data_IF_508916610148
#
_entry.id   IF_508916610148
#
_cell.length_a   1.000
_cell.length_b   1.000
_cell.length_c   1.000
_cell.angle_alpha   90.00
_cell.angle_beta   90.00
_cell.angle_gamma   90.00
#
_symmetry.space_group_name_H-M   'P 1'
#
loop_
_entity.id
_entity.type
_entity.pdbx_description
1 polymer ?
#
# COMPACT_ATOMS: atom_id res chain seq x y z
N UNK A 1 -12.55 -6.59 31.54
CA UNK A 1 -12.02 -5.34 30.69
C UNK A 1 -12.38 -5.00 29.15
N UNK A 2 -12.67 -4.22 29.08
CA UNK A 2 -12.87 -3.89 27.85
C UNK A 2 -11.55 -3.34 27.06
N UNK A 3 -11.13 -4.04 26.10
CA UNK A 3 -10.26 -4.17 25.14
C UNK A 3 -10.80 -2.63 24.31
N UNK A 4 -9.63 -1.85 24.21
CA UNK A 4 -9.85 -0.41 23.63
C UNK A 4 -8.75 -0.65 22.53
N UNK A 5 -9.49 -0.12 21.55
CA UNK A 5 -8.76 -0.28 20.18
C UNK A 5 -8.31 1.21 19.55
N UNK A 6 -7.59 1.81 18.69
CA UNK A 6 -7.37 2.74 18.47
C UNK A 6 -6.68 2.53 16.58
N UNK A 7 -8.11 3.51 16.37
CA UNK A 7 -7.71 3.10 14.57
C UNK A 7 -7.74 4.53 14.16
N UNK A 8 -6.63 5.10 13.72
CA UNK A 8 -5.88 5.83 12.85
C UNK A 8 -6.22 6.24 11.26
N UNK A 9 -7.10 7.25 11.39
CA UNK A 9 -7.65 7.44 9.61
C UNK A 9 -6.76 8.41 9.32
N UNK A 10 -7.37 8.45 7.52
CA UNK A 10 -6.61 9.46 7.15
C UNK A 10 -7.76 10.64 7.40
N UNK A 11 -7.66 11.85 6.22
CA UNK A 11 -8.17 13.08 6.92
C UNK A 11 -9.52 12.72 5.74
N UNK A 12 -9.97 12.15 4.49
CA UNK A 12 -10.97 11.86 4.07
C UNK A 12 -11.97 10.62 4.37
N UNK A 13 -10.96 9.77 5.32
CA UNK A 13 -11.81 8.54 6.12
C UNK A 13 -12.38 9.38 7.12
N UNK A 14 -11.76 10.07 7.68
CA UNK A 14 -12.24 11.28 8.93
C UNK A 14 -13.38 12.08 8.89
N UNK A 15 -13.35 12.30 7.96
CA UNK A 15 -14.70 13.62 7.22
C UNK A 15 -15.83 12.56 6.71
N UNK A 16 -15.61 11.42 5.88
CA UNK A 16 -17.04 10.69 6.39
C UNK A 16 -17.43 10.07 7.21
N UNK A 17 -16.58 9.16 8.07
CA UNK A 17 -17.22 8.97 9.41
C UNK A 17 -18.17 10.23 9.74
N UNK A 18 -17.23 11.32 9.60
CA UNK A 18 -17.98 12.38 10.66
C UNK A 18 -19.72 12.90 9.90
N UNK A 19 -19.15 12.63 9.05
CA UNK A 19 -20.56 12.56 8.07
C UNK A 19 -21.77 11.51 8.60
N UNK A 20 -21.40 10.75 8.40
CA UNK A 20 -22.10 9.13 8.72
C UNK A 20 -22.88 9.22 10.46
N UNK A 21 -21.44 9.75 11.30
CA UNK A 21 -22.33 9.88 12.32
C UNK A 21 -23.23 10.96 12.54
N UNK A 22 -22.71 12.32 11.97
CA UNK A 22 -23.55 13.45 12.04
C UNK A 22 -25.33 12.62 11.54
N UNK A 23 -25.24 11.90 10.56
CA UNK A 23 -26.71 11.26 9.74
C UNK A 23 -27.34 10.39 10.81
N UNK A 24 -26.67 9.95 11.87
CA UNK A 24 -27.15 9.53 13.32
C UNK A 24 -26.97 7.78 12.60
N UNK A 25 -26.79 6.95 11.59
CA UNK A 25 -26.37 6.01 10.93
C UNK A 25 -25.54 5.26 11.95
N UNK A 26 -25.57 4.63 13.15
CA UNK A 26 -24.24 3.93 13.57
C UNK A 26 -23.82 2.55 12.94
N UNK A 27 -24.90 2.20 11.78
CA UNK A 27 -24.70 1.08 11.38
C UNK A 27 -23.88 1.12 10.35
N UNK A 28 -24.47 1.96 9.39
CA UNK A 28 -23.03 2.56 8.26
C UNK A 28 -22.07 2.75 9.08
N UNK A 29 -22.13 3.42 10.08
CA UNK A 29 -20.19 4.14 10.68
C UNK A 29 -19.31 2.19 11.26
N UNK A 30 -20.12 1.67 11.54
CA UNK A 30 -19.44 0.42 11.98
C UNK A 30 -19.03 -0.35 11.09
N UNK A 31 -20.44 -0.21 9.84
CA UNK A 31 -19.62 -0.90 8.27
C UNK A 31 -18.49 -0.36 7.50
N UNK A 32 -18.51 0.91 7.84
CA UNK A 32 -17.59 1.88 7.10
C UNK A 32 -15.79 1.71 7.56
N UNK A 33 -16.01 1.55 8.84
CA UNK A 33 -15.23 1.67 9.78
C UNK A 33 -14.37 -0.16 9.57
N UNK A 34 -15.33 -0.78 9.46
CA UNK A 34 -14.74 -2.68 9.12
C UNK A 34 -13.70 -2.50 7.86
N UNK A 35 -14.47 -2.13 6.79
CA UNK A 35 -13.77 -2.01 5.32
C UNK A 35 -12.81 -0.77 5.84
N UNK A 36 -12.47 0.03 6.15
CA UNK A 36 -11.25 0.82 6.38
C UNK A 36 -10.35 -0.01 7.34
N UNK A 37 -10.47 -0.92 8.32
CA UNK A 37 -9.75 -1.52 9.12
C UNK A 37 -9.21 -2.58 8.35
N UNK A 38 -10.03 -3.43 7.42
CA UNK A 38 -10.18 -4.67 6.53
C UNK A 38 -8.96 -3.83 5.39
N UNK A 39 -8.85 -3.02 4.61
CA UNK A 39 -7.68 -2.76 4.01
C UNK A 39 -6.78 -2.14 4.30
N UNK A 40 -6.17 -1.44 5.68
CA UNK A 40 -5.30 -1.51 6.71
C UNK A 40 -4.77 -2.57 6.98
N UNK A 41 -5.68 -3.91 7.11
CA UNK A 41 -4.80 -5.44 8.07
C UNK A 41 -4.80 -5.93 6.17
N UNK A 42 -4.70 -5.92 5.48
CA UNK A 42 -4.76 -6.34 4.22
C UNK A 42 -3.30 -5.43 3.43
N UNK A 43 -3.26 -4.39 3.79
CA UNK A 43 -2.21 -3.21 3.23
C UNK A 43 -0.96 -3.60 4.56
N UNK A 44 -1.31 -4.33 5.21
CA UNK A 44 0.11 -4.47 6.53
C UNK A 44 0.49 -6.14 5.93
N UNK A 45 -0.83 -6.86 5.43
CA UNK A 45 -0.39 -8.31 5.53
C UNK A 45 0.36 -8.89 4.11
N UNK A 46 0.55 -7.01 3.28
CA UNK A 46 0.75 -7.21 1.66
C UNK A 46 2.33 -7.78 2.09
N UNK A 47 3.56 -8.09 1.25
CA UNK A 47 4.72 -8.05 1.32
C UNK A 47 5.19 -7.07 0.63
N UNK A 48 5.38 -6.49 2.48
CA UNK A 48 6.24 -4.61 1.65
C UNK A 48 7.79 -5.23 1.06
N UNK A 49 8.37 -3.81 0.96
CA UNK A 49 9.54 -3.98 0.61
C UNK A 49 10.60 -4.65 1.43
N UNK A 50 11.15 -5.39 1.92
CA UNK A 50 11.85 -5.93 2.89
C UNK A 50 13.05 -5.09 2.18
N UNK A 51 13.77 -4.88 2.90
CA UNK A 51 15.16 -4.53 3.11
C UNK A 51 16.03 -5.72 2.55
N UNK A 52 16.71 -4.88 1.46
CA UNK A 52 18.27 -6.24 0.78
C UNK A 52 18.78 -7.51 1.47
N UNK A 53 18.97 -6.88 3.08
CA UNK A 53 19.57 -7.63 3.72
C UNK A 53 19.07 -8.91 4.56
N UNK A 54 17.49 -8.62 4.04
CA UNK A 54 16.51 -9.85 4.31
C UNK A 54 16.44 -10.63 3.52
N UNK A 55 16.97 -10.44 2.18
CA UNK A 55 17.10 -11.02 0.83
C UNK A 55 18.20 -12.64 0.68
N UNK A 56 18.92 -12.26 2.13
CA UNK A 56 19.80 -13.80 2.23
C UNK A 56 20.96 -13.49 1.13
N UNK A 57 20.76 -11.62 0.54
CA UNK A 57 22.11 -11.48 -0.34
C UNK A 57 21.67 -11.56 -2.04
N UNK A 58 20.52 -12.38 -2.12
CA UNK A 58 20.07 -12.93 -3.18
C UNK A 58 19.48 -11.63 -4.55
N UNK A 59 19.97 -10.88 -5.28
CA UNK A 59 19.45 -9.87 -5.59
C UNK A 59 17.44 -10.59 -6.82
N UNK A 60 16.37 -9.82 -5.96
CA UNK A 60 14.81 -10.23 -6.51
C UNK A 60 14.92 -10.31 -7.92
N UNK A 61 14.28 -10.56 -8.83
CA UNK A 61 13.92 -10.95 -10.14
C UNK A 61 13.57 -9.54 -10.61
N UNK A 62 12.86 -8.52 -9.70
CA UNK A 62 12.34 -7.56 -10.26
C UNK A 62 13.46 -6.50 -10.64
N UNK A 63 14.69 -6.47 -9.78
CA UNK A 63 15.83 -5.80 -10.13
C UNK A 63 16.58 -5.87 -11.47
N UNK A 64 16.80 -7.45 -11.74
CA UNK A 64 17.25 -7.88 -12.67
C UNK A 64 16.36 -7.80 -13.79
N UNK A 65 15.16 -7.76 -14.11
CA UNK A 65 14.01 -7.36 -14.79
C UNK A 65 14.41 -5.70 -15.33
N UNK A 66 14.46 -4.72 -14.14
CA UNK A 66 14.16 -3.21 -14.16
C UNK A 66 16.24 -2.92 -15.09
N UNK A 67 16.88 -3.38 -14.61
CA UNK A 67 18.25 -3.73 -15.30
C UNK A 67 18.46 -4.35 -16.93
N UNK A 68 17.44 -5.26 -16.68
CA UNK A 68 17.34 -5.38 -18.26
C UNK A 68 16.89 -4.62 -19.19
N UNK A 69 15.57 -4.02 -18.67
CA UNK A 69 14.79 -2.94 -19.59
C UNK A 69 15.73 -1.62 -19.85
N UNK A 70 16.78 -1.35 -18.68
CA UNK A 70 17.67 0.09 -18.87
C UNK A 70 18.74 -0.25 -20.11
N UNK A 71 19.48 -1.60 -20.06
CA UNK A 71 19.93 -1.81 -20.53
C UNK A 71 19.85 -1.76 -22.41
N UNK A 72 18.76 -2.37 -22.75
CA UNK A 72 18.04 -2.30 -24.21
C UNK A 72 17.54 -0.74 -24.31
N UNK A 73 17.02 0.03 -23.69
CA UNK A 73 16.61 1.55 -23.96
C UNK A 73 18.23 2.10 -24.34
N UNK A 74 19.31 1.88 -23.68
CA UNK A 74 20.68 2.15 -24.31
C UNK A 74 20.91 2.07 -25.28
N UNK A 75 21.07 0.73 -25.56
CA UNK A 75 21.31 0.34 -26.76
C UNK A 75 20.38 0.70 -27.88
N UNK A 76 19.06 0.97 -27.61
CA UNK A 76 18.44 1.24 -28.95
C UNK A 76 18.84 2.69 -29.38
N UNK A 77 18.85 3.94 -28.04
CA UNK A 77 19.01 4.65 -28.21
C UNK A 77 20.79 5.15 -28.82
N UNK A 78 21.80 4.24 -28.77
CA UNK A 78 22.95 4.10 -29.33
C UNK A 78 22.51 4.10 -30.79
N UNK A 79 21.57 2.95 -31.48
CA UNK A 79 21.64 2.32 -32.45
C UNK A 79 20.86 3.89 -33.22
N UNK A 80 20.42 4.77 -33.12
CA UNK A 80 19.65 5.76 -33.67
C UNK A 80 20.50 6.63 -34.07
N UNK A 81 21.71 7.33 -33.43
CA UNK A 81 22.59 8.14 -33.32
C UNK A 81 23.86 7.73 -34.56
N UNK A 82 23.63 6.88 -35.28
CA UNK A 82 24.07 6.08 -36.43
C UNK A 82 23.96 6.27 -37.47
#
# INVERSE_FOLDING_TARGET
>A
MKEKVVISLNQKEQIELERITTDGDEKRALEFLKEVVKKKAAKAAAPGCKPFFEWQGKEPQILTEMKAKTKNKESQRSKRLK
#
